data_IF_153011947972
#
_entry.id   IF_153011947972
#
_cell.length_a   1.000
_cell.length_b   1.000
_cell.length_c   1.000
_cell.angle_alpha   90.00
_cell.angle_beta   90.00
_cell.angle_gamma   90.00
#
_symmetry.space_group_name_H-M   'P 1'
#
loop_
_entity.id
_entity.type
_entity.pdbx_description
1 polymer ?
#
# COMPACT_ATOMS: atom_id res chain seq x y z
N UNK A 1 13.52 -4.10 24.70
CA UNK A 1 13.47 -4.65 23.58
C UNK A 1 12.08 -5.08 23.22
N UNK A 2 11.75 -4.89 22.16
CA UNK A 2 10.49 -5.28 21.50
C UNK A 2 11.01 -6.80 21.40
N UNK A 3 10.49 -7.53 22.23
CA UNK A 3 10.95 -8.84 21.86
C UNK A 3 10.86 -9.11 20.16
N UNK A 4 10.99 -9.61 19.68
CA UNK A 4 10.51 -9.64 17.98
C UNK A 4 9.51 -9.84 17.82
N UNK A 5 8.92 -10.47 18.37
CA UNK A 5 6.96 -10.72 18.52
C UNK A 5 6.58 -9.21 18.84
N UNK A 6 7.16 -8.74 20.00
CA UNK A 6 6.49 -7.33 20.07
C UNK A 6 6.59 -6.50 19.60
N UNK A 7 7.91 -6.23 18.55
CA UNK A 7 7.91 -5.37 17.90
C UNK A 7 6.93 -5.42 16.60
N UNK A 8 6.66 -6.42 16.05
CA UNK A 8 5.99 -6.75 15.33
C UNK A 8 6.32 -5.98 13.51
N UNK A 9 5.42 -5.84 13.19
CA UNK A 9 5.63 -5.14 11.48
C UNK A 9 5.53 -3.87 12.04
N UNK A 10 6.52 -3.02 11.14
CA UNK A 10 6.44 -1.80 11.10
C UNK A 10 5.82 -1.01 9.37
N UNK A 11 4.78 -0.22 9.70
CA UNK A 11 4.37 0.32 7.74
C UNK A 11 4.25 1.89 8.01
N UNK A 12 4.89 2.14 6.80
CA UNK A 12 4.94 3.86 6.99
C UNK A 12 2.95 4.02 6.74
N UNK A 13 2.36 4.75 7.23
CA UNK A 13 1.39 5.18 7.40
C UNK A 13 1.33 6.83 6.87
N UNK A 14 0.05 7.22 6.40
CA UNK A 14 -0.13 8.38 5.02
C UNK A 14 -1.73 8.29 4.74
N UNK A 15 -2.17 9.48 4.54
CA UNK A 15 -3.67 9.54 3.96
C UNK A 15 -3.28 11.18 3.43
N UNK A 16 -3.83 10.72 1.78
CA UNK A 16 -4.31 12.01 1.29
C UNK A 16 -5.36 11.70 -0.41
N UNK A 17 -6.00 12.74 -0.50
CA UNK A 17 -6.75 13.46 -1.42
C UNK A 17 -6.68 13.60 -2.68
N UNK A 18 -4.71 13.88 -2.31
CA UNK A 18 -4.57 14.68 -3.30
C UNK A 18 -3.40 13.65 -4.35
N UNK A 19 -2.28 13.28 -3.97
CA UNK A 19 -1.25 12.97 -4.84
C UNK A 19 -0.48 11.79 -3.62
N UNK A 20 -0.10 10.88 -4.09
CA UNK A 20 1.18 10.16 -3.11
C UNK A 20 2.24 11.03 -2.64
N UNK A 21 2.62 11.82 -3.40
CA UNK A 21 3.71 12.98 -3.21
C UNK A 21 3.42 13.83 -2.17
N UNK A 22 1.81 13.72 -1.80
CA UNK A 22 1.33 14.46 -0.26
C UNK A 22 0.94 13.43 0.39
N UNK A 23 0.98 12.52 -0.04
CA UNK A 23 0.49 11.41 1.18
C UNK A 23 2.40 10.76 2.12
N UNK A 24 3.46 11.29 1.26
CA UNK A 24 4.56 11.07 1.26
C UNK A 24 5.07 12.05 2.35
N UNK A 25 4.58 12.73 2.17
CA UNK A 25 4.85 14.54 2.64
C UNK A 25 4.68 14.25 3.92
N UNK A 26 3.21 13.44 4.88
CA UNK A 26 2.87 13.84 5.59
C UNK A 26 3.19 12.01 6.37
N UNK A 27 3.74 10.93 5.87
CA UNK A 27 3.87 10.19 6.18
C UNK A 27 4.62 9.59 7.95
N UNK A 28 4.34 8.95 8.18
CA UNK A 28 4.89 8.57 9.55
C UNK A 28 5.01 7.26 9.84
N UNK A 29 6.09 6.29 10.61
CA UNK A 29 5.93 5.07 10.71
C UNK A 29 4.81 4.64 11.93
N UNK A 30 4.40 3.41 11.74
CA UNK A 30 3.32 3.18 12.32
C UNK A 30 4.04 1.45 12.42
N UNK A 31 3.53 1.42 13.80
CA UNK A 31 3.80 -0.38 14.32
C UNK A 31 2.16 -0.86 14.51
N UNK A 32 2.32 -1.68 13.75
CA UNK A 32 1.20 -2.70 13.50
C UNK A 32 0.57 -3.52 14.81
N UNK A 33 -0.58 -3.42 15.11
CA UNK A 33 -1.06 -4.70 15.76
C UNK A 33 -0.74 -6.07 15.67
N UNK A 34 -0.67 -6.56 16.24
CA UNK A 34 -0.56 -8.60 15.94
C UNK A 34 -0.82 -8.97 15.30
N UNK A 35 -2.37 -8.73 14.69
CA UNK A 35 -3.38 -8.89 13.75
C UNK A 35 -3.03 -8.43 12.80
N UNK A 36 -2.22 -7.36 12.67
CA UNK A 36 -1.89 -6.06 10.90
C UNK A 36 -0.69 -7.15 10.88
N UNK A 37 -0.48 -8.17 9.83
CA UNK A 37 0.70 -8.85 9.51
C UNK A 37 1.29 -7.91 8.28
N UNK A 38 0.74 -7.10 7.84
CA UNK A 38 0.77 -6.75 6.50
C UNK A 38 1.09 -5.31 6.18
N UNK A 39 1.77 -5.03 5.66
CA UNK A 39 1.66 -3.34 4.99
C UNK A 39 1.04 -3.07 3.85
N UNK A 40 -0.10 -2.17 3.46
CA UNK A 40 -0.92 -1.78 2.13
C UNK A 40 -0.42 -0.77 1.60
N UNK A 41 -0.70 -0.70 0.46
CA UNK A 41 -0.43 0.92 -0.37
C UNK A 41 -1.90 1.26 -0.84
N UNK A 42 -2.79 1.63 -0.99
CA UNK A 42 -3.99 1.51 -1.61
C UNK A 42 -4.07 3.09 -2.77
N UNK A 43 -5.26 2.95 -3.67
CA UNK A 43 -4.95 4.33 -4.78
C UNK A 43 -6.99 3.83 -4.46
N UNK A 44 -7.60 5.05 -4.68
CA UNK A 44 -8.79 4.67 -5.56
C UNK A 44 -9.10 5.81 -6.18
N UNK A 45 -10.42 5.68 -6.83
CA UNK A 45 -10.70 6.53 -7.80
C UNK A 45 -11.99 6.05 -7.93
N UNK A 46 -12.95 7.10 -6.87
CA UNK A 46 -14.27 6.70 -6.73
C UNK A 46 -15.33 7.66 -7.54
N UNK A 47 -16.50 7.66 -8.31
CA UNK A 47 -17.05 8.76 -9.14
C UNK A 47 -18.25 8.58 -8.46
N UNK A 48 -18.74 9.88 -7.88
CA UNK A 48 -20.31 10.02 -7.41
C UNK A 48 -20.69 11.19 -7.98
N UNK A 49 -22.05 11.01 -8.42
CA UNK A 49 -22.70 12.51 -9.32
C UNK A 49 -21.76 13.15 -9.80
N UNK A 50 -21.25 12.47 -11.01
CA UNK A 50 -20.40 12.74 -11.70
C UNK A 50 -18.93 13.66 -11.19
N UNK A 51 -18.90 13.32 -10.08
CA UNK A 51 -17.36 13.81 -9.15
C UNK A 51 -16.72 12.72 -9.44
N UNK A 52 -15.44 12.90 -9.37
CA UNK A 52 -14.61 11.90 -9.41
C UNK A 52 -14.05 12.30 -8.05
N UNK A 53 -13.60 11.42 -6.71
CA UNK A 53 -12.68 11.16 -5.46
C UNK A 53 -11.61 10.57 -5.47
N UNK A 54 -11.01 11.07 -5.28
CA UNK A 54 -9.49 10.16 -5.55
C UNK A 54 -8.71 10.36 -3.35
N UNK A 55 -8.16 8.89 -3.62
CA UNK A 55 -8.01 8.83 -2.32
C UNK A 55 -6.43 7.71 -2.06
N UNK A 56 -5.10 8.30 -1.29
CA UNK A 56 -4.23 7.47 -1.17
C UNK A 56 -4.02 6.90 0.04
N UNK A 57 -3.47 6.01 0.09
CA UNK A 57 -2.92 6.24 1.81
C UNK A 57 -2.43 4.59 1.84
N UNK A 58 -1.54 4.73 3.01
CA UNK A 58 -0.49 3.55 3.41
C UNK A 58 -1.04 3.10 4.55
N UNK A 59 -0.72 2.22 5.12
CA UNK A 59 -0.62 1.90 6.60
C UNK A 59 -0.53 -0.15 6.73
N UNK A 60 -1.42 0.11 7.88
CA UNK A 60 -1.38 -1.33 8.10
C UNK A 60 -2.40 -2.24 7.98
N UNK A 61 -2.18 -3.61 7.87
CA UNK A 61 -3.52 -4.19 7.09
C UNK A 61 -3.38 -5.58 7.59
N UNK A 62 -4.25 -7.02 7.80
CA UNK A 62 -4.10 -8.01 7.94
C UNK A 62 -3.97 -8.44 6.31
N UNK A 63 -3.89 -9.92 6.68
CA UNK A 63 -4.14 -10.69 4.87
C UNK A 63 -5.22 -10.87 4.08
N UNK A 64 -5.87 -10.74 5.21
CA UNK A 64 -7.75 -11.14 4.63
C UNK A 64 -8.45 -9.55 4.35
N UNK A 65 -8.00 -8.52 5.01
CA UNK A 65 -8.19 -7.27 4.74
C UNK A 65 -7.35 -6.91 3.21
N UNK A 66 -6.57 -7.22 3.29
CA UNK A 66 -5.68 -7.26 1.45
C UNK A 66 -6.78 -7.61 0.92
N UNK A 67 -7.55 -8.69 1.17
CA UNK A 67 -7.93 -9.57 -0.07
C UNK A 67 -9.03 -9.03 -0.24
N UNK A 68 -10.22 -8.19 0.91
CA UNK A 68 -11.18 -7.66 0.28
C UNK A 68 -11.58 -6.47 0.08
N UNK A 69 -10.10 -5.98 0.21
CA UNK A 69 -10.22 -4.13 0.16
C UNK A 69 -10.78 -3.58 -1.11
N UNK A 70 -10.67 -4.18 -2.17
CA UNK A 70 -11.33 -3.83 -3.26
C UNK A 70 -12.86 -4.30 -3.54
N UNK A 71 -13.06 -5.23 -2.79
CA UNK A 71 -14.69 -6.07 -3.41
C UNK A 71 -16.08 -5.06 -2.37
N UNK A 72 -15.90 -3.76 -2.40
CA UNK A 72 -16.97 -3.11 -2.36
C UNK A 72 -17.72 -2.29 -3.41
N UNK A 73 -18.94 -1.51 -3.78
CA UNK A 73 -19.73 -1.98 -4.55
C UNK A 73 -19.12 -0.76 -5.30
N UNK A 74 -18.46 0.91 -4.54
CA UNK A 74 -17.95 2.03 -4.84
C UNK A 74 -16.61 1.41 -5.70
N UNK A 75 -15.72 0.79 -5.07
CA UNK A 75 -14.20 -0.03 -6.31
C UNK A 75 -14.94 -0.60 -7.52
N UNK A 76 -16.09 -1.37 -7.48
CA UNK A 76 -16.40 -1.94 -8.46
C UNK A 76 -16.80 -0.68 -9.55
N UNK A 77 -17.54 0.31 -9.31
CA UNK A 77 -17.84 1.46 -9.78
C UNK A 77 -16.49 2.63 -10.23
N UNK A 78 -15.70 2.15 -9.77
CA UNK A 78 -14.48 3.18 -9.84
C UNK A 78 -13.52 2.23 -10.04
N UNK A 79 -12.16 2.82 -9.96
CA UNK A 79 -11.23 2.15 -10.15
C UNK A 79 -10.09 2.05 -8.08
N UNK A 80 -10.19 0.73 -7.67
CA UNK A 80 -9.41 0.62 -6.70
C UNK A 80 -8.14 -0.20 -6.98
N UNK A 81 -6.86 0.09 -6.14
CA UNK A 81 -6.08 -0.67 -6.29
C UNK A 81 -5.34 -1.10 -4.62
N UNK A 82 -4.87 -1.71 -4.19
CA UNK A 82 -4.38 -2.20 -3.02
C UNK A 82 -3.21 -3.41 -3.16
N UNK A 83 -2.11 -2.51 -2.59
CA UNK A 83 -0.65 -3.79 -2.73
C UNK A 83 -0.27 -3.63 -1.22
N UNK A 84 -0.20 -4.93 -1.04
CA UNK A 84 0.36 -5.55 0.31
C UNK A 84 1.51 -6.43 0.30
N UNK A 85 2.39 -6.15 1.24
CA UNK A 85 3.34 -6.43 1.63
C UNK A 85 3.77 -6.79 3.30
N UNK A 86 4.62 -8.30 3.24
CA UNK A 86 4.76 -8.31 4.70
C UNK A 86 6.03 -8.07 5.03
N UNK A 87 6.96 -7.24 4.36
CA UNK A 87 8.49 -6.62 5.39
C UNK A 87 7.94 -5.10 6.39
N UNK A 88 9.04 -5.22 6.93
CA UNK A 88 9.00 -3.71 7.65
C UNK A 88 9.12 -2.98 6.82
N UNK A 89 8.51 -1.49 6.32
CA UNK A 89 8.40 -0.92 5.82
C UNK A 89 8.41 -1.04 4.45
N UNK A 90 7.59 -1.91 3.97
CA UNK A 90 7.63 -2.16 2.30
C UNK A 90 6.74 -1.79 1.30
N UNK A 91 6.24 -1.02 2.29
CA UNK A 91 5.19 0.31 1.36
C UNK A 91 5.74 1.76 1.19
N UNK A 92 6.46 1.91 1.34
CA UNK A 92 7.52 2.65 0.98
C UNK A 92 7.78 3.24 -0.50
N UNK A 93 7.68 2.38 -1.20
CA UNK A 93 7.79 2.51 -2.67
C UNK A 93 6.39 3.83 -3.04
N UNK A 94 6.46 4.83 -4.16
CA UNK A 94 5.49 5.90 -4.34
C UNK A 94 5.13 5.54 -5.91
N UNK A 95 6.14 5.01 -6.65
CA UNK A 95 5.68 4.20 -7.72
C UNK A 95 5.74 2.97 -8.12
N UNK A 96 5.01 2.01 -7.53
CA UNK A 96 5.11 0.72 -7.51
C UNK A 96 5.24 0.17 -8.93
N UNK A 97 4.05 0.63 -10.16
CA UNK A 97 4.16 0.26 -11.26
C UNK A 97 5.83 -0.09 -11.95
N UNK A 98 6.13 1.04 -11.76
CA UNK A 98 7.66 1.65 -12.34
C UNK A 98 8.76 0.67 -11.92
N UNK A 99 8.84 0.54 -10.40
CA UNK A 99 9.56 -0.31 -9.49
C UNK A 99 9.64 -1.66 -9.72
N UNK A 100 8.25 -2.06 -9.91
CA UNK A 100 8.29 -3.59 -10.36
C UNK A 100 8.65 -3.75 -11.45
N UNK A 101 8.70 -3.02 -12.89
CA UNK A 101 9.20 -3.09 -13.88
C UNK A 101 10.62 -3.28 -13.88
N UNK A 102 11.59 -2.19 -13.35
CA UNK A 102 12.41 -1.92 -13.09
C UNK A 102 13.32 -3.46 -12.46
N UNK A 103 12.49 -3.59 -11.37
CA UNK A 103 13.05 -5.28 -10.60
C UNK A 103 12.84 -6.45 -11.41
N UNK A 104 11.97 -6.55 -12.52
CA UNK A 104 11.20 -7.56 -13.07
C UNK A 104 12.42 -7.25 -14.30
N UNK A 105 12.98 -6.35 -14.80
CA UNK A 105 13.55 -6.00 -16.02
C UNK A 105 15.50 -6.62 -15.62
N UNK A 106 15.79 -6.11 -14.09
CA UNK A 106 16.60 -6.83 -13.54
C UNK A 106 17.10 -7.80 -13.15
N UNK A 107 16.05 -8.87 -13.01
CA UNK A 107 15.63 -10.33 -12.68
C UNK A 107 16.45 -11.11 -13.84
N UNK A 108 15.82 -10.36 -14.70
CA UNK A 108 15.77 -11.06 -16.25
C UNK A 108 17.32 -10.67 -16.75
N UNK A 109 17.65 -9.84 -16.78
CA UNK A 109 19.01 -9.80 -17.11
C UNK A 109 20.27 -10.46 -16.18
N UNK A 110 19.89 -10.46 -15.02
CA UNK A 110 20.70 -11.41 -13.88
C UNK A 110 20.80 -12.64 -14.21
N UNK A 111 19.30 -12.95 -14.95
CA UNK A 111 19.66 -14.78 -15.08
C UNK A 111 19.47 -15.03 -16.50
N UNK A 112 19.78 -14.16 -17.47
CA UNK A 112 20.39 -14.36 -19.10
C UNK A 112 22.02 -14.18 -18.65
N UNK A 113 22.33 -13.75 -17.97
CA UNK A 113 24.08 -14.02 -17.65
C UNK A 113 24.45 -14.70 -17.34
#
# INVERSE_FOLDING_TARGET
MCSISACGLQCYQCISTKSWDDCESVKKVMNCSSSENQCFKAYEDIKKGGVSVKGYGKGCSSAEDCKTATDTDACKEGTCEIDCCSGDLCNSATVPLVSAIILTLCAVVATSL
#
